data_IF_315010748476
#
_entry.id   IF_315010748476
#
_cell.length_a   1.000
_cell.length_b   1.000
_cell.length_c   1.000
_cell.angle_alpha   90.00
_cell.angle_beta   90.00
_cell.angle_gamma   90.00
#
_symmetry.space_group_name_H-M   'P 1'
#
loop_
_entity.id
_entity.type
_entity.pdbx_description
1 polymer ?
#
# COMPACT_ATOMS: atom_id res chain seq x y z
N UNK A 1 8.06 -7.18 67.08
CA UNK A 1 9.32 -8.24 66.25
C UNK A 1 8.74 -8.79 65.17
N UNK A 2 9.32 -8.39 64.24
CA UNK A 2 8.29 -8.87 62.82
C UNK A 2 9.29 -9.57 62.36
N UNK A 3 9.49 -10.79 61.46
CA UNK A 3 10.55 -11.53 60.41
C UNK A 3 10.96 -13.19 60.65
N UNK A 4 9.95 -13.72 61.46
CA UNK A 4 10.43 -15.13 61.43
C UNK A 4 9.49 -15.88 60.21
N UNK A 5 8.96 -15.18 59.45
CA UNK A 5 8.49 -16.08 58.34
C UNK A 5 8.56 -15.48 57.24
N UNK A 6 9.37 -14.64 57.32
CA UNK A 6 9.90 -14.56 55.90
C UNK A 6 11.66 -15.31 55.27
N UNK A 7 12.37 -15.58 56.52
CA UNK A 7 13.35 -16.21 56.14
C UNK A 7 13.46 -17.80 55.72
N UNK A 8 11.59 -18.66 56.04
CA UNK A 8 11.66 -19.57 55.57
C UNK A 8 11.06 -19.81 54.16
N UNK A 9 10.78 -19.06 53.32
CA UNK A 9 10.19 -18.97 51.96
C UNK A 9 11.69 -18.84 51.47
N UNK A 10 12.63 -17.80 51.91
CA UNK A 10 13.71 -17.87 51.13
C UNK A 10 14.56 -18.69 50.99
N UNK A 11 14.30 -19.72 51.63
CA UNK A 11 15.41 -21.51 51.90
C UNK A 11 14.92 -22.01 51.03
N UNK A 12 13.52 -22.45 50.25
CA UNK A 12 12.97 -23.41 49.72
C UNK A 12 13.12 -23.12 48.63
N UNK A 13 13.84 -22.18 47.76
CA UNK A 13 13.82 -21.61 46.43
C UNK A 13 15.60 -21.90 45.84
N UNK A 14 16.75 -22.63 46.56
CA UNK A 14 17.80 -23.12 46.25
C UNK A 14 17.82 -24.49 45.47
N UNK A 15 16.52 -25.20 45.21
CA UNK A 15 16.74 -26.66 44.41
C UNK A 15 16.34 -26.10 42.90
N UNK A 16 17.24 -26.37 41.89
CA UNK A 16 16.94 -26.25 40.59
C UNK A 16 16.45 -27.54 40.59
N UNK A 17 14.62 -26.91 40.32
CA UNK A 17 14.17 -28.01 40.02
C UNK A 17 14.02 -28.06 38.46
N UNK A 18 13.91 -28.92 37.69
CA UNK A 18 14.15 -29.50 36.56
C UNK A 18 13.01 -29.41 35.59
N UNK A 19 11.87 -29.10 36.62
CA UNK A 19 10.49 -29.13 35.59
C UNK A 19 10.21 -27.60 35.68
N UNK A 20 10.97 -26.62 36.41
CA UNK A 20 10.65 -25.38 36.51
C UNK A 20 11.22 -25.05 34.98
N UNK A 21 12.83 -25.52 34.67
CA UNK A 21 13.81 -25.38 33.43
C UNK A 21 12.82 -25.55 32.71
N UNK A 22 12.01 -26.92 32.63
CA UNK A 22 11.72 -27.40 31.58
C UNK A 22 10.08 -26.45 31.16
N UNK A 23 9.02 -25.76 32.32
CA UNK A 23 8.40 -24.95 31.96
C UNK A 23 9.08 -23.64 31.39
N UNK A 24 9.57 -23.28 32.04
CA UNK A 24 10.58 -21.78 31.23
C UNK A 24 10.68 -22.09 29.98
N UNK A 25 11.53 -22.92 29.54
CA UNK A 25 11.78 -23.47 28.44
C UNK A 25 10.29 -23.61 27.24
N UNK A 26 9.37 -24.42 27.77
CA UNK A 26 8.54 -24.07 27.32
C UNK A 26 7.50 -22.88 27.12
N UNK A 27 7.49 -21.90 28.11
CA UNK A 27 7.23 -20.91 28.12
C UNK A 27 8.26 -20.08 27.17
N UNK A 28 8.95 -19.89 26.94
CA UNK A 28 10.11 -19.07 25.86
C UNK A 28 9.67 -19.65 25.08
N UNK A 29 9.72 -20.99 24.36
CA UNK A 29 9.53 -22.14 23.50
C UNK A 29 7.91 -21.46 23.06
N UNK A 30 7.07 -21.40 23.43
CA UNK A 30 5.63 -20.54 23.21
C UNK A 30 6.09 -19.12 23.33
N UNK A 31 6.67 -18.42 23.80
CA UNK A 31 7.28 -17.32 23.80
C UNK A 31 7.77 -16.85 22.05
N UNK A 32 8.99 -17.87 22.01
CA UNK A 32 9.86 -17.81 19.99
C UNK A 32 8.58 -18.15 19.61
N UNK A 33 8.05 -18.92 19.75
CA UNK A 33 6.77 -19.37 18.29
C UNK A 33 5.74 -18.15 18.33
N UNK A 34 5.51 -17.39 19.20
CA UNK A 34 4.82 -15.95 19.05
C UNK A 34 5.61 -14.86 18.96
N UNK A 35 7.15 -15.19 19.03
CA UNK A 35 8.79 -14.37 18.50
C UNK A 35 8.81 -15.06 17.17
N UNK A 36 8.23 -15.14 16.47
CA UNK A 36 8.03 -15.48 15.11
C UNK A 36 9.37 -14.09 14.59
N UNK A 37 10.32 -14.58 14.29
CA UNK A 37 10.99 -13.09 13.87
C UNK A 37 10.51 -12.16 13.32
N UNK A 38 10.08 -10.80 13.85
CA UNK A 38 9.44 -9.94 12.47
C UNK A 38 10.24 -9.83 12.07
N UNK A 39 9.67 -10.40 10.91
CA UNK A 39 11.28 -10.47 9.76
C UNK A 39 11.97 -9.31 9.67
N UNK A 40 13.20 -9.31 10.76
CA UNK A 40 14.22 -8.68 10.49
C UNK A 40 14.67 -7.59 8.85
N UNK A 41 13.68 -6.96 8.84
CA UNK A 41 14.65 -6.71 6.98
C UNK A 41 15.78 -6.91 7.02
N UNK A 42 15.46 -7.76 5.83
CA UNK A 42 16.40 -8.48 5.71
C UNK A 42 17.29 -7.46 4.64
N UNK A 43 18.34 -7.15 5.33
CA UNK A 43 19.38 -5.83 4.78
C UNK A 43 19.90 -6.16 3.54
N UNK A 44 19.43 -5.71 2.67
CA UNK A 44 19.57 -5.82 1.24
C UNK A 44 20.63 -4.32 1.46
N UNK A 45 21.60 -4.73 1.97
CA UNK A 45 22.93 -3.55 1.40
C UNK A 45 22.92 -3.38 -0.28
N UNK A 46 21.76 -2.44 -0.45
CA UNK A 46 21.63 -1.68 -1.64
C UNK A 46 23.24 -0.45 -1.67
N UNK A 47 23.74 -0.81 -2.49
CA UNK A 47 24.77 0.05 -2.93
C UNK A 47 24.62 1.65 -3.34
N UNK A 48 25.11 2.47 -1.85
CA UNK A 48 25.26 3.89 -2.03
C UNK A 48 25.41 4.47 -3.19
N UNK A 49 24.78 4.54 -3.82
CA UNK A 49 24.95 5.35 -5.01
C UNK A 49 24.56 6.90 -5.12
N UNK A 50 26.12 6.93 -5.30
CA UNK A 50 26.14 8.44 -5.08
C UNK A 50 25.79 9.26 -6.55
N UNK A 51 24.58 9.61 -6.19
CA UNK A 51 24.22 10.71 -7.46
C UNK A 51 23.34 11.97 -6.24
N UNK A 52 24.28 13.19 -7.20
CA UNK A 52 23.82 14.51 -6.91
C UNK A 52 22.64 14.92 -6.00
N UNK A 53 22.36 15.64 -4.42
CA UNK A 53 21.45 16.18 -4.41
C UNK A 53 20.56 16.08 -4.94
N UNK A 54 20.47 16.82 -6.00
CA UNK A 54 18.94 16.81 -6.95
C UNK A 54 18.25 16.17 -7.55
N UNK A 55 19.28 14.57 -7.98
CA UNK A 55 18.47 13.75 -8.73
C UNK A 55 17.76 13.00 -7.26
N UNK A 56 18.42 12.79 -5.93
CA UNK A 56 17.84 12.32 -4.81
C UNK A 56 16.14 13.36 -4.45
N UNK A 57 16.48 14.29 -4.55
CA UNK A 57 14.96 15.10 -4.74
C UNK A 57 13.99 14.71 -5.78
N UNK A 58 14.12 14.88 -7.12
CA UNK A 58 13.54 14.11 -7.91
C UNK A 58 12.80 13.04 -7.88
N UNK A 59 13.88 11.84 -7.47
CA UNK A 59 13.12 10.86 -7.20
C UNK A 59 12.14 10.81 -5.91
N UNK A 60 12.50 11.24 -5.19
CA UNK A 60 11.40 11.65 -4.31
C UNK A 60 10.20 12.24 -4.08
N UNK A 61 10.52 12.99 -5.31
CA UNK A 61 8.95 13.71 -5.78
C UNK A 61 8.15 13.36 -6.40
N UNK A 62 8.93 12.25 -7.35
CA UNK A 62 8.21 11.12 -7.96
C UNK A 62 7.50 10.29 -7.62
N UNK A 63 8.45 9.52 -6.40
CA UNK A 63 7.82 8.82 -5.57
C UNK A 63 6.58 8.95 -5.35
N UNK A 64 6.36 9.82 -4.34
CA UNK A 64 5.24 10.79 -3.83
C UNK A 64 3.73 10.87 -4.85
N UNK A 65 4.43 11.93 -5.87
CA UNK A 65 3.58 11.72 -7.15
C UNK A 65 2.44 10.78 -7.25
N UNK A 66 3.63 9.29 -7.46
CA UNK A 66 2.87 7.83 -8.09
C UNK A 66 2.20 7.65 -6.67
N UNK A 67 2.43 8.02 -5.72
CA UNK A 67 1.12 7.25 -4.37
C UNK A 67 0.21 8.00 -3.99
N UNK A 68 0.30 9.66 -4.91
CA UNK A 68 -0.79 10.53 -4.60
C UNK A 68 -1.34 10.12 -5.76
N UNK A 69 -1.29 10.06 -6.93
CA UNK A 69 -1.84 9.32 -8.00
C UNK A 69 -2.91 7.88 -7.68
N UNK A 70 -1.93 7.06 -7.10
CA UNK A 70 -2.76 5.56 -6.65
C UNK A 70 -3.69 6.33 -5.61
N UNK A 71 -3.71 6.86 -4.70
CA UNK A 71 -4.58 6.84 -3.79
C UNK A 71 -5.78 7.67 -3.93
N UNK A 72 -5.50 8.72 -4.92
CA UNK A 72 -6.31 9.00 -5.68
C UNK A 72 -7.31 8.57 -6.89
N UNK A 73 -6.43 8.10 -7.57
CA UNK A 73 -7.56 7.31 -8.10
C UNK A 73 -8.29 6.43 -7.37
N UNK A 74 -7.80 5.23 -6.50
CA UNK A 74 -8.67 4.72 -5.85
C UNK A 74 -9.77 5.56 -4.93
N UNK A 75 -9.84 6.42 -4.48
CA UNK A 75 -10.85 7.57 -3.88
C UNK A 75 -11.92 7.97 -4.48
N UNK A 76 -10.93 8.55 -6.09
CA UNK A 76 -12.26 8.67 -7.63
C UNK A 76 -13.33 7.06 -7.79
N UNK A 77 -12.49 6.12 -7.93
CA UNK A 77 -13.43 5.23 -8.22
C UNK A 77 -14.38 4.90 -7.04
N UNK A 78 -14.22 5.15 -6.15
CA UNK A 78 -15.15 4.87 -5.01
C UNK A 78 -16.62 5.60 -4.99
N UNK A 79 -15.95 6.87 -5.53
CA UNK A 79 -16.64 8.09 -5.62
C UNK A 79 -17.62 8.06 -6.96
N UNK A 80 -17.05 7.93 -8.21
CA UNK A 80 -17.50 7.75 -9.34
C UNK A 80 -18.58 6.65 -9.39
N UNK A 81 -17.78 5.66 -8.84
CA UNK A 81 -19.24 3.99 -8.75
C UNK A 81 -20.43 4.57 -9.01
N UNK A 82 -20.86 5.38 -7.89
CA UNK A 82 -22.64 5.46 -8.00
C UNK A 82 -22.74 6.00 -9.12
N UNK A 83 -22.03 7.21 -9.60
CA UNK A 83 -22.22 7.85 -11.09
C UNK A 83 -23.01 6.38 -11.97
N UNK A 84 -21.64 5.68 -12.45
CA UNK A 84 -21.36 5.36 -13.69
C UNK A 84 -22.62 3.58 -13.25
N UNK A 85 -22.97 3.23 -12.42
CA UNK A 85 -24.09 2.55 -11.91
C UNK A 85 -25.47 2.67 -12.14
N UNK A 86 -25.31 4.57 -12.03
CA UNK A 86 -26.62 5.52 -12.46
C UNK A 86 -27.27 5.33 -13.85
N UNK A 87 -26.03 6.05 -14.93
CA UNK A 87 -25.82 6.34 -15.64
C UNK A 87 -25.83 5.20 -16.85
N UNK A 88 -25.54 3.40 -16.84
CA UNK A 88 -25.45 2.52 -17.48
C UNK A 88 -26.69 1.59 -17.02
N UNK A 89 -27.39 2.29 -15.86
CA UNK A 89 -28.49 1.50 -15.54
C UNK A 89 -28.50 0.12 -15.48
N UNK A 90 -27.14 -0.13 -14.81
CA UNK A 90 -27.02 -1.62 -14.55
C UNK A 90 -26.00 -2.31 -13.34
N UNK A 91 -27.05 -2.10 -12.56
CA UNK A 91 -26.90 -2.11 -11.26
C UNK A 91 -26.35 -3.18 -10.34
N UNK A 92 -26.50 -4.57 -11.40
CA UNK A 92 -25.84 -5.46 -11.13
C UNK A 92 -24.51 -5.97 -10.89
N UNK A 93 -23.81 -5.62 -12.20
CA UNK A 93 -22.56 -5.32 -12.54
C UNK A 93 -21.27 -4.06 -11.57
N UNK A 94 -22.13 -3.43 -11.28
CA UNK A 94 -21.52 -1.86 -10.89
C UNK A 94 -20.58 -2.67 -9.92
N UNK A 95 -20.67 -3.50 -8.51
CA UNK A 95 -20.23 -4.04 -7.47
C UNK A 95 -18.55 -4.87 -8.18
N UNK A 96 -18.96 -5.01 -9.62
CA UNK A 96 -18.01 -5.57 -9.65
C UNK A 96 -16.53 -5.07 -10.19
N UNK A 97 -16.79 -4.11 -10.60
CA UNK A 97 -15.61 -3.23 -11.28
C UNK A 97 -14.86 -2.67 -10.06
N UNK A 98 -15.71 -2.79 -8.77
CA UNK A 98 -14.74 -2.05 -7.49
C UNK A 98 -14.21 -3.71 -7.21
N UNK A 99 -14.96 -4.80 -6.93
CA UNK A 99 -14.27 -5.68 -6.54
C UNK A 99 -13.31 -6.62 -7.57
N UNK A 100 -12.91 -6.04 -8.69
CA UNK A 100 -12.04 -6.41 -9.92
C UNK A 100 -10.64 -5.66 -9.66
N UNK A 101 -11.36 -4.21 -9.31
CA UNK A 101 -9.68 -3.43 -8.80
C UNK A 101 -9.65 -4.00 -7.45
N UNK A 102 -10.44 -4.27 -6.55
CA UNK A 102 -9.62 -4.18 -5.03
C UNK A 102 -8.70 -6.16 -5.19
N UNK A 103 -9.30 -6.70 -5.70
CA UNK A 103 -9.05 -8.25 -5.67
C UNK A 103 -7.66 -7.93 -6.85
N UNK A 104 -6.80 -7.35 -7.55
CA UNK A 104 -5.93 -7.43 -8.36
C UNK A 104 -5.36 -6.35 -7.92
N UNK A 105 -5.93 -5.50 -7.08
CA UNK A 105 -4.63 -4.07 -6.38
C UNK A 105 -4.28 -4.96 -5.10
N UNK A 106 -4.92 -5.83 -4.31
CA UNK A 106 -4.32 -6.62 -3.24
C UNK A 106 -3.67 -7.48 -3.68
N UNK A 107 -3.89 -8.45 -4.46
CA UNK A 107 -2.91 -9.56 -5.06
C UNK A 107 -2.12 -8.94 -5.84
N UNK A 108 -1.94 -8.21 -6.88
CA UNK A 108 -0.68 -7.76 -7.14
C UNK A 108 0.46 -6.98 -6.50
N UNK A 109 0.18 -6.52 -5.37
CA UNK A 109 1.10 -5.28 -4.58
C UNK A 109 1.85 -6.52 -3.94
N UNK A 110 1.88 -7.49 -3.59
CA UNK A 110 2.96 -8.97 -3.25
C UNK A 110 3.82 -8.88 -4.28
N UNK A 111 2.96 -9.20 -5.79
CA UNK A 111 3.56 -10.17 -6.74
C UNK A 111 4.80 -8.48 -7.26
N UNK A 112 4.24 -7.13 -7.45
CA UNK A 112 5.26 -6.26 -8.01
C UNK A 112 6.15 -5.83 -6.61
N UNK A 113 6.16 -6.50 -5.36
CA UNK A 113 6.92 -6.42 -4.36
C UNK A 113 8.06 -7.30 -5.00
N UNK A 114 7.81 -8.26 -4.80
CA UNK A 114 9.09 -9.37 -5.20
C UNK A 114 9.29 -8.79 -5.96
N UNK A 115 8.43 -8.84 -7.35
CA UNK A 115 9.17 -8.49 -8.55
C UNK A 115 10.45 -7.49 -8.73
N UNK A 116 10.29 -6.31 -8.01
CA UNK A 116 10.68 -5.36 -7.84
C UNK A 116 12.57 -5.13 -7.37
N UNK A 117 12.71 -6.41 -6.45
CA UNK A 117 13.48 -6.67 -5.90
C UNK A 117 14.89 -7.40 -7.10
N UNK A 118 13.85 -8.11 -8.19
CA UNK A 118 14.91 -9.10 -9.55
C UNK A 118 14.86 -8.16 -10.47
N UNK A 119 13.93 -7.55 -10.78
CA UNK A 119 14.11 -6.50 -12.36
C UNK A 119 14.45 -4.98 -11.66
N UNK A 120 14.92 -4.78 -10.25
CA UNK A 120 15.46 -3.55 -10.26
C UNK A 120 14.44 -2.36 -9.79
N UNK A 121 14.90 -1.87 -8.94
CA UNK A 121 13.48 -0.82 -8.21
C UNK A 121 13.14 0.37 -8.98
N UNK A 122 13.80 0.97 -9.94
CA UNK A 122 13.76 2.06 -10.94
C UNK A 122 12.68 1.70 -12.19
N UNK A 123 13.43 0.55 -12.95
CA UNK A 123 12.85 -0.07 -14.21
C UNK A 123 10.83 -0.49 -13.62
N UNK A 124 10.69 -1.33 -12.64
CA UNK A 124 9.56 -1.48 -12.11
C UNK A 124 8.93 -0.49 -11.71
N UNK A 125 9.29 0.92 -11.09
CA UNK A 125 8.35 1.95 -11.07
C UNK A 125 7.76 2.55 -12.05
N UNK A 126 8.89 2.50 -13.32
CA UNK A 126 8.23 2.95 -14.84
C UNK A 126 7.68 1.97 -15.47
N UNK A 127 7.54 1.06 -15.08
CA UNK A 127 6.88 -0.19 -15.99
C UNK A 127 5.25 -0.13 -14.99
N UNK A 128 5.04 0.85 -13.96
CA UNK A 128 4.00 0.78 -13.17
C UNK A 128 3.31 1.95 -13.70
N UNK A 129 4.16 2.96 -14.13
CA UNK A 129 3.77 4.26 -14.12
C UNK A 129 3.14 4.28 -15.52
N UNK A 130 3.52 3.65 -16.58
CA UNK A 130 3.36 3.45 -17.86
C UNK A 130 1.86 2.55 -18.21
N UNK A 131 1.74 1.34 -17.61
CA UNK A 131 0.71 0.37 -17.38
C UNK A 131 -0.31 1.26 -16.53
N UNK A 132 -0.34 1.45 -15.76
CA UNK A 132 -0.76 2.73 -14.81
C UNK A 132 -1.44 3.91 -15.86
N UNK A 133 -1.10 4.44 -16.74
CA UNK A 133 -1.18 5.20 -17.69
C UNK A 133 -2.22 4.67 -19.01
N UNK A 134 -1.39 3.62 -19.20
CA UNK A 134 -2.36 3.17 -20.70
C UNK A 134 -3.60 2.58 -20.75
N UNK A 135 -3.90 1.63 -18.82
CA UNK A 135 -4.84 1.08 -18.45
C UNK A 135 -5.78 2.37 -18.43
N UNK A 136 -5.58 3.39 -17.71
CA UNK A 136 -6.18 4.71 -17.63
C UNK A 136 -6.79 5.28 -18.80
N UNK A 137 -6.41 5.20 -19.95
CA UNK A 137 -6.69 5.39 -21.20
C UNK A 137 -7.61 4.71 -22.01
N UNK A 138 -7.83 2.94 -21.58
CA UNK A 138 -8.27 2.50 -22.17
C UNK A 138 -9.32 2.81 -21.18
N UNK A 139 -9.61 2.73 -20.05
CA UNK A 139 -11.03 3.10 -19.50
C UNK A 139 -11.97 4.21 -20.18
N UNK A 140 -10.99 5.29 -20.18
CA UNK A 140 -11.58 6.60 -21.02
C UNK A 140 -12.01 6.28 -22.09
N UNK A 141 -11.49 5.15 -22.86
CA UNK A 141 -12.45 4.81 -24.30
C UNK A 141 -13.69 3.99 -24.27
N UNK A 142 -13.50 3.45 -23.03
CA UNK A 142 -14.67 2.26 -22.78
C UNK A 142 -16.03 2.37 -23.11
N UNK A 143 -16.70 2.07 -23.84
CA UNK A 143 -18.21 1.99 -23.66
C UNK A 143 -18.78 0.86 -23.30
N UNK A 144 -18.51 -0.42 -22.76
CA UNK A 144 -19.20 -1.35 -22.05
C UNK A 144 -18.80 -1.78 -21.07
N UNK A 145 -19.68 -2.13 -19.64
CA UNK A 145 -19.72 -2.65 -18.10
C UNK A 145 -18.27 -3.60 -18.25
N UNK A 146 -18.74 -4.54 -19.12
CA UNK A 146 -17.70 -5.57 -18.82
C UNK A 146 -16.25 -5.28 -19.33
N UNK A 147 -16.19 -4.24 -20.45
CA UNK A 147 -14.45 -4.03 -20.60
C UNK A 147 -13.76 -3.00 -19.38
N UNK A 148 -15.09 -1.98 -19.10
CA UNK A 148 -14.96 -1.52 -17.81
C UNK A 148 -14.43 -2.20 -16.67
N UNK A 149 -14.68 -3.04 -16.67
CA UNK A 149 -13.87 -3.96 -15.42
C UNK A 149 -12.64 -4.46 -15.68
N UNK A 150 -13.00 -4.85 -17.03
CA UNK A 150 -11.42 -5.72 -17.17
C UNK A 150 -10.40 -4.39 -17.35
N UNK A 151 -10.66 -2.99 -17.74
CA UNK A 151 -9.50 -2.14 -18.06
C UNK A 151 -9.02 -1.80 -16.46
N UNK A 152 -10.23 -1.74 -15.68
CA UNK A 152 -10.14 -1.75 -14.03
C UNK A 152 -9.36 -2.79 -13.39
N UNK A 153 -9.53 -3.57 -13.51
CA UNK A 153 -8.81 -4.67 -12.77
C UNK A 153 -7.16 -4.61 -13.01
N UNK A 154 -6.98 -4.61 -14.55
CA UNK A 154 -5.78 -4.39 -14.73
C UNK A 154 -5.08 -3.11 -14.21
N UNK A 155 -6.16 -1.65 -14.78
CA UNK A 155 -5.02 -0.65 -13.73
C UNK A 155 -5.11 -0.26 -12.51
N UNK A 156 -5.70 -1.66 -11.52
CA UNK A 156 -5.10 -1.43 -10.36
C UNK A 156 -4.05 -2.48 -10.22
N UNK A 157 -3.45 -3.37 -11.16
CA UNK A 157 -2.02 -3.58 -10.80
C UNK A 157 -0.81 -2.62 -10.94
N UNK A 158 -1.50 -1.41 -11.80
CA UNK A 158 -0.25 -0.59 -12.02
C UNK A 158 -0.65 0.24 -10.83
N UNK A 159 -1.90 0.88 -10.31
CA UNK A 159 -1.70 1.27 -9.22
C UNK A 159 -0.79 0.75 -7.37
N UNK A 160 -1.16 -0.66 -7.70
CA UNK A 160 -0.52 -1.20 -6.46
C UNK A 160 0.51 -1.24 -6.30
N UNK A 161 1.64 -1.62 -7.78
CA UNK A 161 2.76 -1.23 -7.88
C UNK A 161 3.47 0.24 -7.74
N UNK A 162 2.35 0.95 -7.46
CA UNK A 162 2.95 2.68 -7.80
C UNK A 162 3.03 3.18 -6.13
N UNK A 163 1.90 2.17 -5.30
CA UNK A 163 1.57 2.40 -4.01
C UNK A 163 3.07 1.77 -3.30
N UNK A 164 2.49 0.90 -3.54
CA UNK A 164 3.71 -0.41 -2.83
C UNK A 164 5.34 -0.27 -3.07
N UNK A 165 6.06 0.14 -4.61
CA UNK A 165 7.03 0.42 -4.69
C UNK A 165 7.33 2.10 -4.17
N UNK A 166 6.16 2.92 -4.39
CA UNK A 166 6.91 4.05 -3.21
C UNK A 166 7.00 4.04 -1.65
N UNK A 167 5.80 3.18 -0.96
CA UNK A 167 6.27 2.84 0.47
C UNK A 167 8.00 2.15 0.49
N UNK A 168 8.32 1.46 -0.38
CA UNK A 168 9.89 0.66 -0.37
C UNK A 168 10.93 1.78 -0.57
N UNK A 169 10.94 2.52 -1.77
CA UNK A 169 11.73 3.46 -2.31
C UNK A 169 11.53 5.02 -1.13
N UNK A 170 10.71 5.12 -0.41
CA UNK A 170 10.78 6.37 0.75
C UNK A 170 11.48 5.98 1.86
N UNK A 171 11.53 4.81 2.15
CA UNK A 171 11.96 3.90 2.95
C UNK A 171 13.86 3.83 2.70
N UNK A 172 14.33 3.70 1.50
CA UNK A 172 15.47 3.42 1.16
C UNK A 172 15.88 4.80 1.22
N UNK A 173 15.31 6.05 0.39
CA UNK A 173 16.09 6.87 -0.10
C UNK A 173 15.64 8.22 1.29
N UNK A 174 15.24 8.05 2.36
CA UNK A 174 15.07 8.54 3.51
C UNK A 174 15.59 8.18 4.86
N UNK A 175 15.97 9.40 5.35
CA UNK A 175 17.28 9.40 6.43
C UNK A 175 16.92 8.27 7.40
N UNK A 176 17.43 6.73 7.74
CA UNK A 176 17.36 5.99 8.80
C UNK A 176 16.85 6.20 9.90
N UNK A 177 17.79 7.51 10.27
CA UNK A 177 17.60 8.50 11.87
C UNK A 177 16.18 9.18 12.22
N UNK A 178 15.32 9.23 11.23
CA UNK A 178 14.23 10.02 11.48
C UNK A 178 13.15 8.97 10.31
N UNK A 179 12.51 7.71 10.74
CA UNK A 179 11.81 7.11 10.01
C UNK A 179 10.39 8.33 10.05
N UNK A 180 10.16 8.14 11.29
CA UNK A 180 8.88 9.57 11.56
C UNK A 180 8.69 10.35 10.71
N UNK A 181 9.94 11.20 9.89
CA UNK A 181 9.81 12.25 8.67
C UNK A 181 8.96 11.59 7.52
N UNK A 182 9.23 10.49 7.18
CA UNK A 182 8.93 9.96 6.20
C UNK A 182 7.72 9.06 6.05
N UNK A 183 7.35 8.69 7.13
CA UNK A 183 5.82 8.24 7.44
C UNK A 183 4.82 9.63 7.64
N UNK A 184 5.45 10.88 7.39
CA UNK A 184 4.61 11.76 8.01
C UNK A 184 4.38 12.39 6.44
N UNK A 185 5.44 12.65 5.52
CA UNK A 185 5.66 12.65 4.25
C UNK A 185 4.56 12.14 3.68
N UNK A 186 4.26 10.73 3.61
CA UNK A 186 3.05 9.57 3.20
C UNK A 186 2.23 10.40 3.83
N UNK A 187 1.75 10.05 5.04
CA UNK A 187 0.74 10.47 5.50
C UNK A 187 0.05 11.95 5.64
N UNK A 188 0.90 13.02 5.22
CA UNK A 188 0.08 14.33 4.74
C UNK A 188 0.14 13.79 3.05
N UNK A 189 0.60 13.05 2.23
CA UNK A 189 0.62 12.88 0.95
C UNK A 189 -1.51 12.36 1.01
N UNK A 190 -1.34 11.42 1.70
CA UNK A 190 -2.43 10.41 2.23
C UNK A 190 -3.41 11.38 2.27
N UNK A 191 -3.11 11.94 3.26
CA UNK A 191 -4.56 13.02 3.25
C UNK A 191 -5.10 13.77 2.57
N UNK A 192 -3.85 14.25 1.68
CA UNK A 192 -4.24 15.43 0.72
C UNK A 192 -4.91 14.88 -0.50
N UNK A 193 -4.48 13.69 -0.80
CA UNK A 193 -5.20 12.79 -1.69
C UNK A 193 -6.66 11.83 -1.51
N UNK A 194 -6.95 12.49 0.05
CA UNK A 194 -8.02 11.70 0.17
C UNK A 194 -9.18 13.00 0.43
N UNK A 195 -8.56 14.32 0.73
CA UNK A 195 -9.36 15.53 0.39
C UNK A 195 -9.75 15.50 -0.98
N UNK A 196 -8.32 15.80 -2.27
CA UNK A 196 -8.44 15.58 -3.31
C UNK A 196 -9.55 14.59 -3.99
N UNK A 197 -9.73 13.78 -3.70
CA UNK A 197 -10.29 12.46 -4.40
C UNK A 197 -12.00 12.84 -4.93
N UNK A 198 -12.51 13.28 -3.42
CA UNK A 198 -14.07 13.34 -3.40
C UNK A 198 -14.16 15.04 -4.01
N UNK A 199 -13.28 15.86 -3.85
CA UNK A 199 -13.68 17.14 -4.80
C UNK A 199 -13.55 16.78 -6.21
N UNK A 200 -12.42 16.00 -6.59
CA UNK A 200 -12.41 15.63 -8.17
C UNK A 200 -13.48 14.81 -8.96
N UNK A 201 -14.09 14.21 -7.91
CA UNK A 201 -14.87 13.12 -8.29
C UNK A 201 -16.07 13.72 -8.59
N UNK A 202 -16.20 14.70 -7.27
CA UNK A 202 -17.62 15.33 -7.18
C UNK A 202 -17.82 16.31 -8.22
N UNK A 203 -16.40 17.16 -8.97
CA UNK A 203 -16.45 18.10 -9.76
C UNK A 203 -16.52 16.86 -11.75
N UNK A 204 -16.12 15.76 -11.39
CA UNK A 204 -16.23 15.08 -12.58
C UNK A 204 -18.02 14.36 -13.00
N UNK A 205 -18.23 14.36 -11.29
CA UNK A 205 -20.05 14.01 -11.89
C UNK A 205 -20.68 15.47 -12.21
N UNK A 206 -20.23 16.51 -11.21
CA UNK A 206 -21.02 17.99 -12.18
C UNK A 206 -20.84 18.21 -13.62
N UNK A 207 -19.90 17.99 -13.52
CA UNK A 207 -18.98 18.92 -15.29
C UNK A 207 -18.89 16.94 -16.25
N UNK A 208 -19.49 15.95 -15.96
CA UNK A 208 -20.29 15.21 -16.39
C UNK A 208 -21.31 15.78 -16.67
N UNK A 209 -21.76 17.08 -17.69
CA UNK A 209 -22.56 17.24 -18.13
C UNK A 209 -21.66 17.00 -20.04
N UNK A 210 -22.76 15.67 -19.69
CA UNK A 210 -22.40 14.60 -20.97
C UNK A 210 -23.36 15.07 -22.42
N UNK A 211 -23.44 16.61 -22.06
CA UNK A 211 -23.30 17.13 -23.50
C UNK A 211 -22.22 16.83 -24.66
N UNK A 212 -21.40 16.32 -24.77
CA UNK A 212 -20.51 15.77 -25.84
C UNK A 212 -20.83 14.46 -26.07
N UNK A 213 -21.17 13.65 -25.08
CA UNK A 213 -21.67 12.45 -25.56
C UNK A 213 -22.93 12.18 -26.12
N UNK A 214 -24.01 13.15 -25.92
CA UNK A 214 -25.06 13.05 -26.05
C UNK A 214 -25.36 14.10 -27.20
N UNK A 215 -24.44 14.83 -27.50
CA UNK A 215 -24.49 16.09 -28.69
C UNK A 215 -23.45 15.06 -30.25
N UNK A 216 -23.43 13.62 -30.08
CA UNK A 216 -23.55 13.34 -31.58
C UNK A 216 -24.71 12.94 -32.31
N UNK A 217 -25.24 13.41 -33.00
CA UNK A 217 -26.11 12.92 -34.00
C UNK A 217 -26.20 11.74 -34.93
#
# INVERSE_FOLDING_TARGET
>A
MPNAIDNAFRLSLTYPNPSLCRTNNTIEDSRRSDEQPLAKPEETVVAKNTTGRLSQGVLVTCLLAGLLFSSLDTSITATSLVAISRELQDFGNAPWIVLAYLLTYMGFAIVISKLSDIYGRRNMLVLSWVLFTAFSLGCASSRSMVALIICRGFQGIGASGLYSLTQIGLVEVGPSHRPSLIAAMIGATLTIAFVLGPIIGGVIVQFSDWRWLFNMK
#
